data_IF_797357371092
#
_entry.id   IF_797357371092
#
_cell.length_a   1.000
_cell.length_b   1.000
_cell.length_c   1.000
_cell.angle_alpha   90.00
_cell.angle_beta   90.00
_cell.angle_gamma   90.00
#
_symmetry.space_group_name_H-M   'P 1'
#
loop_
_entity.id
_entity.type
_entity.pdbx_description
1 polymer ?
#
# COMPACT_ATOMS: atom_id res chain seq x y z
N UNK A 1 4.55 -9.97 -17.17
CA UNK A 1 3.41 -10.15 -16.58
C UNK A 1 3.19 -10.36 -15.22
N UNK A 2 2.90 -9.07 -14.29
CA UNK A 2 2.69 -9.16 -13.39
C UNK A 2 1.50 -10.72 -12.49
N UNK A 3 2.33 -11.33 -11.63
CA UNK A 3 0.92 -12.39 -11.05
C UNK A 3 1.07 -11.84 -9.85
N UNK A 4 -0.51 -11.58 -9.07
CA UNK A 4 -0.59 -10.70 -7.85
C UNK A 4 -1.80 -11.81 -7.02
N UNK A 5 -1.24 -12.60 -5.78
CA UNK A 5 -1.99 -13.17 -5.45
C UNK A 5 -1.43 -15.12 -5.39
N UNK A 6 -0.84 -15.28 -6.18
CA UNK A 6 -0.39 -16.85 -6.35
C UNK A 6 0.91 -17.20 -6.30
N UNK A 7 1.77 -15.98 -5.89
CA UNK A 7 3.35 -16.16 -5.59
C UNK A 7 2.89 -15.16 -4.46
N UNK A 8 2.91 -15.74 -3.08
CA UNK A 8 2.88 -14.57 -1.81
C UNK A 8 4.10 -14.23 -1.39
N UNK A 9 5.24 -14.29 -1.84
CA UNK A 9 6.41 -13.60 -1.33
C UNK A 9 6.18 -12.74 -2.75
N UNK A 10 6.43 -12.83 -4.11
CA UNK A 10 6.31 -12.49 -5.25
C UNK A 10 5.47 -11.60 -5.56
N UNK A 11 3.83 -11.63 -4.23
CA UNK A 11 2.83 -10.49 -4.73
C UNK A 11 3.71 -9.50 -3.37
N UNK A 12 3.78 -9.99 -2.22
CA UNK A 12 4.18 -8.56 -1.52
C UNK A 12 5.49 -7.60 -2.56
N UNK A 13 6.20 -8.69 -2.86
CA UNK A 13 7.38 -7.83 -3.36
C UNK A 13 7.19 -6.60 -4.78
N UNK A 14 6.13 -7.50 -5.40
CA UNK A 14 5.61 -6.74 -6.44
C UNK A 14 4.94 -5.19 -5.68
N UNK A 15 4.03 -5.08 -4.92
CA UNK A 15 3.50 -4.51 -4.00
C UNK A 15 4.37 -3.46 -3.60
N UNK A 16 5.32 -3.82 -3.26
CA UNK A 16 6.32 -2.75 -2.83
C UNK A 16 7.10 -1.86 -3.65
N UNK A 17 7.49 -3.08 -4.84
CA UNK A 17 8.17 -2.47 -6.15
C UNK A 17 6.91 -0.80 -6.81
N UNK A 18 5.96 -1.57 -6.70
CA UNK A 18 4.88 -0.44 -7.24
C UNK A 18 4.83 0.45 -6.54
N UNK A 19 4.53 0.61 -5.32
CA UNK A 19 5.05 1.60 -4.16
C UNK A 19 6.35 2.72 -4.36
N UNK A 20 7.75 1.67 -4.43
CA UNK A 20 8.33 2.93 -4.13
C UNK A 20 8.76 3.34 -5.38
N UNK A 21 8.18 3.17 -6.52
CA UNK A 21 7.76 3.79 -8.10
C UNK A 21 6.61 4.24 -7.95
N UNK A 22 5.56 4.40 -7.10
CA UNK A 22 4.63 5.25 -7.15
C UNK A 22 5.35 6.60 -6.00
N UNK A 23 6.58 6.24 -5.21
CA UNK A 23 6.88 7.48 -4.11
C UNK A 23 7.93 7.94 -5.01
N UNK A 24 8.77 7.48 -6.13
CA UNK A 24 9.50 8.24 -6.95
C UNK A 24 9.04 9.21 -7.86
N UNK A 25 7.46 9.04 -7.83
CA UNK A 25 6.87 9.69 -9.12
C UNK A 25 7.22 9.55 -10.58
N UNK A 26 7.64 8.01 -10.61
CA UNK A 26 8.05 7.69 -11.92
C UNK A 26 6.90 7.22 -12.70
N UNK A 27 6.93 7.31 -14.03
CA UNK A 27 5.34 6.65 -14.58
C UNK A 27 5.77 4.77 -14.79
N UNK A 28 4.62 4.41 -14.57
CA UNK A 28 4.71 2.87 -14.36
C UNK A 28 3.66 2.43 -15.49
N UNK A 29 4.38 1.62 -16.35
CA UNK A 29 3.29 0.69 -17.02
C UNK A 29 3.50 -1.09 -16.61
N UNK A 30 2.52 -1.52 -16.54
CA UNK A 30 2.65 -2.85 -16.25
C UNK A 30 1.06 -3.76 -16.70
N UNK A 31 1.21 -4.70 -16.90
CA UNK A 31 -0.11 -6.10 -16.67
C UNK A 31 -0.22 -6.86 -16.02
N UNK A 32 -0.85 -7.41 -15.70
CA UNK A 32 -1.15 -8.46 -14.72
C UNK A 32 -2.03 -9.93 -14.58
N UNK A 33 -2.30 -10.79 -13.68
CA UNK A 33 -3.55 -11.22 -13.18
C UNK A 33 -3.45 -11.00 -12.03
N UNK A 34 -4.76 -11.01 -11.55
CA UNK A 34 -5.16 -11.24 -9.84
C UNK A 34 -5.74 -12.29 -9.57
N UNK A 35 -5.33 -13.14 -8.46
CA UNK A 35 -5.97 -14.03 -7.58
C UNK A 35 -7.10 -13.52 -7.15
N UNK A 36 -8.24 -14.63 -6.91
CA UNK A 36 -9.70 -14.26 -6.55
C UNK A 36 -9.27 -14.14 -5.11
N UNK A 37 -9.57 -13.25 -4.54
CA UNK A 37 -9.51 -12.41 -3.02
C UNK A 37 -8.73 -11.76 -2.25
N UNK A 38 -7.10 -11.22 -3.53
CA UNK A 38 -6.63 -9.97 -3.25
C UNK A 38 -7.34 -8.67 -2.93
N UNK A 39 -7.15 -8.00 -2.26
CA UNK A 39 -8.27 -7.26 -1.43
C UNK A 39 -7.36 -5.95 -2.95
N UNK A 40 -8.17 -5.98 -4.08
CA UNK A 40 -7.58 -4.80 -5.18
C UNK A 40 -8.00 -3.70 -4.17
N UNK A 41 -9.19 -3.09 -3.83
CA UNK A 41 -9.42 -2.37 -2.83
C UNK A 41 -8.05 -1.62 -2.16
N UNK A 42 -7.57 -1.93 -1.82
CA UNK A 42 -6.39 -1.26 -0.78
C UNK A 42 -5.18 -1.24 -1.65
N UNK A 43 -4.89 -1.47 -3.09
CA UNK A 43 -4.01 -1.43 -3.88
C UNK A 43 -4.05 0.14 -4.83
N UNK A 44 -5.30 0.62 -4.49
CA UNK A 44 -5.59 1.74 -5.57
C UNK A 44 -5.27 2.63 -5.73
N UNK A 45 -4.29 3.38 -4.57
CA UNK A 45 -3.24 4.29 -4.97
C UNK A 45 -2.12 3.90 -5.11
N UNK A 46 -1.59 2.48 -5.30
CA UNK A 46 -0.44 2.11 -6.76
C UNK A 46 -1.16 2.54 -8.30
N UNK A 47 -0.37 3.09 -9.19
CA UNK A 47 -0.01 2.98 -10.18
C UNK A 47 -1.36 1.74 -10.73
N UNK A 48 -2.28 2.09 -11.58
CA UNK A 48 -3.25 1.38 -12.25
C UNK A 48 -2.41 0.32 -13.12
N UNK A 49 -3.02 -1.04 -13.32
CA UNK A 49 -2.36 -1.61 -14.53
C UNK A 49 -2.54 -1.04 -15.77
N UNK A 50 -2.01 -1.25 -17.34
CA UNK A 50 -2.89 -1.36 -18.69
C UNK A 50 -3.67 -2.48 -18.45
N UNK A 51 -3.91 -3.44 -18.29
CA UNK A 51 -4.75 -4.76 -17.88
C UNK A 51 -4.58 -5.75 -16.76
N UNK A 52 -5.60 -6.29 -16.50
CA UNK A 52 -5.97 -6.71 -15.56
C UNK A 52 -6.27 -8.04 -15.53
N UNK A 53 -6.05 -9.31 -15.50
CA UNK A 53 -6.90 -10.56 -15.84
C UNK A 53 -7.27 -11.16 -14.18
N UNK A 54 -8.63 -11.40 -13.72
CA UNK A 54 -9.22 -12.25 -12.61
C UNK A 54 -10.05 -11.46 -12.33
N UNK A 55 -9.49 -10.02 -12.01
CA UNK A 55 -10.35 -8.98 -11.27
C UNK A 55 -11.91 -9.29 -11.98
N UNK A 56 -12.91 -8.86 -10.70
CA UNK A 56 -14.26 -8.53 -10.94
C UNK A 56 -14.64 -7.47 -12.11
N UNK A 57 -15.70 -7.40 -12.58
CA UNK A 57 -16.01 -6.57 -13.77
C UNK A 57 -15.82 -5.52 -12.90
N UNK A 58 -15.73 -4.15 -13.67
CA UNK A 58 -15.45 -2.60 -13.24
C UNK A 58 -14.36 -2.26 -11.80
N UNK A 59 -13.59 -3.42 -11.64
CA UNK A 59 -12.37 -2.97 -10.51
C UNK A 59 -11.46 -2.22 -11.14
N UNK A 60 -10.92 -2.86 -12.42
CA UNK A 60 -10.22 -1.89 -12.93
C UNK A 60 -10.12 -0.53 -13.56
N UNK A 61 -11.31 -0.34 -13.65
CA UNK A 61 -11.88 1.18 -13.41
C UNK A 61 -12.22 1.66 -12.64
N UNK A 62 -12.83 0.94 -11.37
CA UNK A 62 -12.64 1.57 -10.24
C UNK A 62 -10.91 2.08 -9.64
N UNK A 63 -10.67 1.12 -9.97
CA UNK A 63 -8.99 1.58 -9.83
C UNK A 63 -8.31 2.80 -10.52
N UNK A 64 -8.55 2.73 -11.59
CA UNK A 64 -7.85 4.13 -12.41
C UNK A 64 -9.03 5.10 -12.04
N UNK A 65 -10.24 5.12 -11.96
CA UNK A 65 -10.84 6.31 -11.28
C UNK A 65 -10.86 6.59 -9.82
N UNK A 66 -10.15 5.64 -9.02
CA UNK A 66 -9.63 6.31 -7.55
C UNK A 66 -8.29 6.72 -7.55
N UNK A 67 -7.44 6.16 -8.39
CA UNK A 67 -5.89 6.07 -8.43
C UNK A 67 -5.59 7.93 -8.58
N UNK A 68 -4.53 8.06 -7.58
CA UNK A 68 -4.63 9.85 -7.76
C UNK A 68 -3.30 10.29 -6.78
N UNK A 69 -2.20 10.75 -7.66
CA UNK A 69 -1.05 11.10 -6.81
C UNK A 69 -1.22 11.55 -5.44
N UNK A 70 -0.70 10.97 -4.03
CA UNK A 70 -1.07 11.91 -2.71
C UNK A 70 -3.06 11.79 -1.91
N UNK A 71 -3.19 10.53 -2.78
CA UNK A 71 -4.48 9.89 -2.11
C UNK A 71 -4.15 8.83 -0.93
N UNK A 72 -3.25 8.01 -0.53
CA UNK A 72 -2.41 7.50 0.48
C UNK A 72 -0.45 7.42 0.38
N UNK A 73 -0.17 7.93 1.70
CA UNK A 73 1.18 8.26 1.60
C UNK A 73 1.50 8.22 3.57
N UNK A 74 3.00 7.84 3.32
CA UNK A 74 3.33 8.41 4.94
C UNK A 74 4.43 9.61 4.66
N UNK A 75 4.87 10.00 5.92
CA UNK A 75 5.84 10.91 6.33
C UNK A 75 6.44 10.20 8.33
N UNK A 76 7.44 10.79 7.84
CA UNK A 76 7.98 10.53 9.02
C UNK A 76 8.58 11.71 9.84
N UNK A 77 8.41 11.93 11.26
CA UNK A 77 8.53 12.88 11.68
C UNK A 77 9.81 12.42 12.95
N UNK A 78 10.54 13.22 13.77
CA UNK A 78 10.96 12.51 15.21
C UNK A 78 10.16 11.59 15.84
N UNK A 79 10.53 10.64 15.80
CA UNK A 79 9.57 9.71 16.59
C UNK A 79 8.37 9.03 16.38
N UNK A 80 7.72 9.99 14.71
CA UNK A 80 6.37 9.42 14.77
C UNK A 80 6.54 9.17 13.16
N UNK A 81 5.19 8.80 12.59
CA UNK A 81 4.68 8.59 11.12
C UNK A 81 2.93 9.51 11.27
N UNK A 82 3.26 10.29 10.15
CA UNK A 82 1.97 10.98 9.86
C UNK A 82 1.66 9.97 8.45
N UNK A 83 0.35 9.56 8.75
CA UNK A 83 -0.50 8.51 7.46
C UNK A 83 -1.47 9.20 7.04
N UNK A 84 -2.11 9.20 5.87
CA UNK A 84 -2.78 9.63 5.20
C UNK A 84 -3.16 8.95 4.11
N UNK A 85 -4.98 8.55 4.08
CA UNK A 85 -5.20 7.26 3.37
C UNK A 85 -6.70 8.05 2.94
N UNK A 86 -7.19 7.98 1.95
CA UNK A 86 -8.23 8.71 1.02
C UNK A 86 -8.71 7.94 0.28
N UNK A 87 -7.91 6.46 0.05
CA UNK A 87 -8.13 5.45 -1.12
C UNK A 87 -9.77 5.39 -0.97
N UNK A 88 -10.55 5.28 0.23
CA UNK A 88 -12.09 4.83 0.81
C UNK A 88 -12.79 6.14 0.82
N UNK A 89 -13.82 6.47 -0.32
CA UNK A 89 -14.17 7.99 0.11
C UNK A 89 -15.16 7.63 1.15
N UNK A 90 -15.60 6.84 1.56
CA UNK A 90 -16.67 6.79 3.16
C UNK A 90 -15.69 6.73 4.19
N UNK A 91 -14.62 6.23 4.29
CA UNK A 91 -13.40 5.84 5.56
C UNK A 91 -12.44 7.03 5.16
N UNK A 92 -11.86 8.17 5.00
CA UNK A 92 -11.17 9.08 4.70
C UNK A 92 -10.21 9.51 6.14
N UNK A 93 -9.15 9.08 6.46
CA UNK A 93 -8.66 9.68 7.44
C UNK A 93 -7.04 10.10 7.27
N UNK A 94 -6.69 10.66 8.18
CA UNK A 94 -4.59 11.54 8.29
C UNK A 94 -4.92 11.45 9.80
N UNK A 95 -3.64 10.28 10.44
CA UNK A 95 -3.38 9.87 11.98
C UNK A 95 -2.02 10.35 11.58
N UNK A 96 -1.86 10.52 13.36
CA UNK A 96 -0.22 10.67 13.51
C UNK A 96 0.10 8.89 14.40
N UNK A 97 0.93 7.98 13.95
CA UNK A 97 1.45 7.12 14.82
C UNK A 97 2.97 7.33 15.57
N UNK A 98 2.97 7.64 16.71
CA UNK A 98 3.43 7.62 17.56
C UNK A 98 4.37 6.20 18.76
N UNK A 99 3.61 5.23 18.39
CA UNK A 99 3.71 4.15 19.39
C UNK A 99 5.27 3.24 18.64
N UNK A 100 6.29 3.42 19.00
CA UNK A 100 7.24 2.95 18.52
C UNK A 100 7.23 1.45 17.57
N UNK A 101 6.34 0.57 18.52
CA UNK A 101 5.92 -1.01 18.20
C UNK A 101 5.79 -0.50 16.70
N UNK A 102 4.32 -0.23 16.48
CA UNK A 102 3.52 0.27 15.19
C UNK A 102 5.13 1.10 14.22
N UNK A 103 5.29 1.60 14.64
CA UNK A 103 6.39 2.70 13.72
C UNK A 103 7.51 1.88 13.15
N UNK A 104 7.94 1.11 13.87
CA UNK A 104 9.04 0.18 13.72
C UNK A 104 8.32 -0.49 12.86
N UNK A 105 7.68 -1.61 13.27
CA UNK A 105 6.47 -2.60 12.08
C UNK A 105 6.38 -1.97 10.77
N UNK A 106 5.57 -0.87 10.93
CA UNK A 106 5.38 -0.34 9.41
C UNK A 106 6.54 -0.32 8.67
N UNK A 107 7.77 0.06 9.36
CA UNK A 107 9.08 0.92 8.35
C UNK A 107 9.77 -0.39 8.38
N UNK A 108 9.88 -1.27 9.36
CA UNK A 108 10.58 -2.47 8.65
C UNK A 108 9.63 -3.39 7.63
N UNK A 109 8.26 -3.13 7.54
CA UNK A 109 7.59 -3.63 6.05
C UNK A 109 7.33 -2.69 5.12
N UNK A 110 8.32 -1.86 5.29
CA UNK A 110 8.69 -1.65 3.92
C UNK A 110 9.46 -2.63 3.00
N UNK A 111 10.24 -3.34 3.48
CA UNK A 111 10.92 -3.88 2.81
C UNK A 111 9.85 -5.62 3.15
N UNK A 112 9.52 -6.39 2.39
CA UNK A 112 8.25 -7.34 2.48
C UNK A 112 9.08 -8.64 2.93
N UNK A 113 8.15 -9.27 4.02
CA UNK A 113 8.76 -10.02 5.36
C UNK A 113 7.57 -11.44 5.38
N UNK A 114 8.04 -12.48 5.24
CA UNK A 114 7.02 -13.48 6.17
C UNK A 114 6.94 -13.35 7.41
N UNK A 115 5.86 -13.11 7.62
CA UNK A 115 5.00 -13.28 9.53
C UNK A 115 5.71 -14.18 10.08
N UNK A 116 6.49 -15.28 9.82
CA UNK A 116 7.44 -16.39 10.68
C UNK A 116 8.76 -15.94 10.98
N UNK A 117 8.83 -14.87 10.21
CA UNK A 117 10.53 -14.49 10.52
C UNK A 117 10.64 -13.24 11.30
N UNK A 118 8.77 -12.49 11.44
CA UNK A 118 9.16 -11.31 12.80
C UNK A 118 8.62 -11.96 14.32
N UNK A 119 9.12 -10.99 15.00
CA UNK A 119 9.00 -11.48 16.27
C UNK A 119 7.71 -11.73 16.56
N UNK A 120 7.04 -11.82 17.84
CA UNK A 120 5.63 -11.73 18.32
C UNK A 120 5.19 -10.43 18.51
N UNK A 121 5.98 -9.73 18.89
CA UNK A 121 5.84 -8.37 19.31
C UNK A 121 5.37 -7.45 17.62
N UNK A 122 6.27 -7.46 17.04
CA UNK A 122 5.56 -7.26 15.61
C UNK A 122 5.01 -7.40 14.82
N UNK A 123 4.72 -8.83 14.83
CA UNK A 123 3.70 -9.58 14.25
C UNK A 123 2.18 -9.20 15.26
N UNK A 124 1.93 -8.17 16.22
CA UNK A 124 1.06 -7.99 17.06
C UNK A 124 0.49 -6.37 16.71
N UNK A 125 1.56 -5.84 15.87
CA UNK A 125 1.81 -4.65 15.34
C UNK A 125 1.36 -4.55 13.96
N UNK A 126 1.77 -5.61 13.15
CA UNK A 126 1.12 -6.27 11.98
C UNK A 126 -0.41 -6.44 11.80
N UNK A 127 -1.07 -7.11 12.84
CA UNK A 127 -2.60 -7.04 12.97
C UNK A 127 -2.99 -5.87 13.04
N UNK A 128 -2.65 -5.07 14.16
CA UNK A 128 -3.08 -3.70 14.48
C UNK A 128 -2.96 -2.62 12.63
N UNK A 129 -1.64 -2.77 11.74
CA UNK A 129 -1.55 -1.58 10.93
C UNK A 129 -2.84 -2.18 9.76
N UNK A 130 -2.66 -3.34 9.38
CA UNK A 130 -3.18 -4.66 8.52
C UNK A 130 -4.97 -4.16 8.62
N UNK A 131 -5.59 -4.11 10.05
CA UNK A 131 -6.87 -3.68 10.48
C UNK A 131 -7.08 -2.39 9.77
N UNK A 132 -6.03 -1.57 9.56
CA UNK A 132 -6.06 -0.07 8.96
C UNK A 132 -5.90 0.01 7.76
N UNK A 133 -5.81 -0.89 6.49
CA UNK A 133 -4.85 -1.11 5.59
C UNK A 133 -4.06 -0.71 5.13
N UNK A 134 -3.27 -0.38 6.29
CA UNK A 134 -1.58 0.35 5.78
C UNK A 134 -0.83 -0.58 5.75
N UNK A 135 -1.06 -1.98 6.29
CA UNK A 135 -0.26 -3.22 6.12
C UNK A 135 -1.13 -4.40 5.26
N UNK A 136 -0.86 -4.69 4.01
CA UNK A 136 -1.16 -6.03 3.81
C UNK A 136 -0.51 -7.46 4.15
N UNK A 137 -1.28 -8.06 4.54
CA UNK A 137 -1.07 -9.87 4.58
C UNK A 137 -1.86 -10.35 3.59
N UNK A 138 -0.41 -11.09 3.33
CA UNK A 138 -1.42 -11.83 1.90
C UNK A 138 -0.81 -13.54 2.46
N UNK A 139 -1.51 -14.24 3.09
CA UNK A 139 -0.70 -15.91 3.06
C UNK A 139 0.61 -15.92 3.56
N UNK A 140 0.82 -15.37 4.90
CA UNK A 140 1.95 -15.36 5.48
C UNK A 140 3.31 -14.43 5.20
N UNK A 141 2.78 -13.37 4.00
CA UNK A 141 3.72 -12.44 4.14
C UNK A 141 2.99 -11.16 4.12
N UNK A 142 3.87 -10.09 4.33
CA UNK A 142 3.58 -8.49 4.51
C UNK A 142 4.26 -7.43 4.46
N UNK A 143 3.75 -6.60 4.01
CA UNK A 143 4.21 -5.40 3.16
C UNK A 143 3.22 -4.21 3.68
N UNK A 144 3.82 -2.97 3.66
CA UNK A 144 3.68 -1.45 4.28
C UNK A 144 3.50 -1.22 2.75
N UNK A 145 1.97 -0.62 2.54
CA UNK A 145 1.07 -0.39 1.47
C UNK A 145 1.29 1.52 1.23
N UNK A 146 1.51 1.69 1.73
CA UNK A 146 1.32 3.74 1.87
C UNK A 146 3.16 3.86 1.26
N UNK A 147 3.06 4.53 0.14
CA UNK A 147 4.50 5.21 -0.35
C UNK A 147 5.03 6.64 0.40
N UNK A 148 6.15 6.47 0.59
CA UNK A 148 6.64 7.45 0.97
C UNK A 148 6.46 8.66 0.41
N UNK A 149 5.74 10.04 0.73
CA UNK A 149 6.56 11.16 0.21
C UNK A 149 6.97 11.87 0.26
N UNK A 150 7.68 11.71 -0.71
CA UNK A 150 9.16 12.76 -1.59
C UNK A 150 8.72 14.47 -1.90
N UNK A 151 7.38 14.39 -2.62
CA UNK A 151 7.69 15.41 -3.13
C UNK A 151 6.55 15.72 -3.03
N UNK A 152 5.95 17.24 -2.58
CA UNK A 152 4.56 17.60 -2.09
C UNK A 152 3.89 17.75 -3.57
N UNK A 153 2.68 16.88 -3.27
CA UNK A 153 1.67 17.40 -4.38
C UNK A 153 1.14 18.59 -4.29
N UNK A 154 1.49 18.96 -5.67
CA UNK A 154 0.99 20.81 -5.85
C UNK A 154 0.12 20.80 -6.68
N UNK A 155 -0.86 21.13 -6.43
CA UNK A 155 -1.71 22.10 -6.72
C UNK A 155 -1.66 23.34 -6.01
N UNK A 156 -1.51 24.54 -6.22
CA UNK A 156 -2.26 25.71 -5.45
C UNK A 156 -3.47 25.73 -5.96
N UNK A 157 -4.18 25.20 -5.13
CA UNK A 157 -5.68 25.36 -5.10
C UNK A 157 -6.10 26.64 -4.58
N UNK A 158 -6.07 27.43 -5.65
CA UNK A 158 -7.21 28.58 -5.99
C UNK A 158 -8.29 28.76 -5.05
N UNK A 159 -8.53 29.53 -4.33
CA UNK A 159 -9.92 29.80 -3.11
C UNK A 159 -10.95 29.45 -3.86
#
# INVERSE_FOLDING_TARGET
MIELGSDPAGTVRALATLRDHAAAGAEVRWSGRVDPGLPIAALRHLPPPDTLQGCAPGELDDWRRIHGYGICYYRVGPGFLQIKDYRDPANRFQLTVDDPRLTEAFLRLLEPAPLAELTAVTRRAVRVLAESNLVLVWQGHAVTLPPRLRRWPVPCQSI
#
